data_IF_661346288393
#
_entry.id   IF_661346288393
#
_cell.length_a   1.000
_cell.length_b   1.000
_cell.length_c   1.000
_cell.angle_alpha   90.00
_cell.angle_beta   90.00
_cell.angle_gamma   90.00
#
_symmetry.space_group_name_H-M   'P 1'
#
loop_
_entity.id
_entity.type
_entity.pdbx_description
1 polymer ?
#
# COMPACT_ATOMS: atom_id res chain seq x y z
N UNK A 1 4.19 17.56 -8.13
CA UNK A 1 3.11 15.78 -7.90
C UNK A 1 3.49 15.53 -9.58
N UNK A 2 4.69 14.53 -9.83
CA UNK A 2 5.28 14.03 -10.47
C UNK A 2 4.62 13.31 -11.32
N UNK A 3 3.45 12.64 -10.97
CA UNK A 3 2.78 11.58 -11.31
C UNK A 3 1.04 11.46 -10.64
N UNK A 4 0.43 10.96 -11.22
CA UNK A 4 -1.02 10.29 -10.56
C UNK A 4 -1.21 9.08 -11.26
N UNK A 5 -1.78 8.65 -10.62
CA UNK A 5 -2.18 7.08 -10.42
C UNK A 5 -3.87 7.03 -10.07
N UNK A 6 -4.54 6.58 -10.74
CA UNK A 6 -6.01 6.07 -10.60
C UNK A 6 -5.83 4.11 -10.48
N UNK A 7 -6.61 4.01 -9.58
CA UNK A 7 -6.38 2.20 -8.89
C UNK A 7 -7.87 1.74 -8.68
N UNK A 8 -8.17 0.95 -9.65
CA UNK A 8 -9.40 0.28 -9.65
C UNK A 8 -9.65 -0.61 -8.62
N UNK A 9 -10.71 -0.68 -7.69
CA UNK A 9 -11.07 -1.18 -6.68
C UNK A 9 -11.47 -2.31 -6.82
N UNK A 10 -12.17 -2.99 -7.85
CA UNK A 10 -13.12 -3.78 -8.39
C UNK A 10 -14.76 -3.85 -8.12
N UNK A 11 -15.30 -4.83 -8.12
CA UNK A 11 -17.31 -4.50 -7.75
C UNK A 11 -16.95 -4.33 -6.14
N UNK A 12 -17.41 -3.41 -6.04
CA UNK A 12 -17.76 -3.31 -4.27
C UNK A 12 -18.23 -4.62 -3.43
N UNK A 13 -18.98 -5.21 -3.88
CA UNK A 13 -20.02 -6.47 -3.31
C UNK A 13 -19.06 -7.53 -3.18
N UNK A 14 -17.62 -7.61 -4.17
CA UNK A 14 -16.55 -8.73 -4.08
C UNK A 14 -15.42 -7.93 -2.92
N UNK A 15 -15.45 -6.67 -2.12
CA UNK A 15 -14.71 -6.32 -1.55
C UNK A 15 -14.50 -6.84 -0.25
N UNK A 16 -13.47 -8.26 -0.17
CA UNK A 16 -13.14 -8.95 1.29
C UNK A 16 -12.22 -8.67 1.81
N UNK A 17 -11.64 -9.15 3.09
CA UNK A 17 -10.09 -8.52 3.63
C UNK A 17 -9.30 -8.92 2.70
N UNK A 18 -9.32 -9.98 1.87
CA UNK A 18 -8.27 -10.60 0.78
C UNK A 18 -8.13 -9.94 -0.39
N UNK A 19 -8.99 -9.13 -1.08
CA UNK A 19 -9.36 -8.12 -2.30
C UNK A 19 -8.81 -6.70 -1.38
N UNK A 20 -9.04 -6.13 -0.26
CA UNK A 20 -8.22 -5.25 0.29
C UNK A 20 -6.45 -4.99 0.77
N UNK A 21 -5.87 -6.17 0.37
CA UNK A 21 -5.25 -6.78 1.18
C UNK A 21 -4.46 -6.95 -0.78
N UNK A 22 -4.65 -7.56 -1.50
CA UNK A 22 -4.75 -7.46 -3.14
C UNK A 22 -4.33 -6.26 -3.43
N UNK A 23 -5.22 -5.22 -3.33
CA UNK A 23 -5.45 -3.59 -3.70
C UNK A 23 -4.31 -3.32 -3.21
N UNK A 24 -3.86 -3.02 -2.16
CA UNK A 24 -2.39 -2.66 -1.61
C UNK A 24 -1.58 -3.39 -2.07
N UNK A 25 -1.37 -4.81 -2.49
CA UNK A 25 -0.07 -4.79 -3.24
C UNK A 25 0.46 -4.14 -4.98
N UNK A 26 -0.87 -4.57 -5.30
CA UNK A 26 -1.24 -3.35 -6.53
C UNK A 26 -0.85 -1.97 -6.35
N UNK A 27 -1.13 -1.24 -5.45
CA UNK A 27 -0.91 0.17 -5.46
C UNK A 27 0.97 -0.01 -5.19
N UNK A 28 1.51 -1.04 -4.70
CA UNK A 28 2.81 -1.02 -4.09
C UNK A 28 3.29 -0.91 -5.93
N UNK A 29 2.69 -2.03 -6.73
CA UNK A 29 3.48 -2.25 -7.72
C UNK A 29 3.41 -0.98 -8.47
N UNK A 30 2.81 0.12 -8.72
CA UNK A 30 2.67 1.48 -9.47
C UNK A 30 3.31 2.31 -8.57
N UNK A 31 3.93 1.97 -8.07
CA UNK A 31 4.92 3.30 -6.77
C UNK A 31 6.46 3.27 -8.01
N UNK A 32 6.58 1.69 -8.37
CA UNK A 32 7.92 1.89 -9.08
C UNK A 32 9.22 2.76 -8.55
N UNK A 33 9.36 3.56 -9.06
CA UNK A 33 10.84 4.26 -8.64
C UNK A 33 10.56 5.66 -7.93
N UNK A 34 9.04 5.62 -6.62
CA UNK A 34 8.66 6.81 -6.09
C UNK A 34 9.20 6.90 -5.22
N UNK A 35 9.95 7.81 -4.44
CA UNK A 35 10.28 7.53 -3.12
C UNK A 35 9.01 8.14 -1.98
N UNK A 36 8.56 9.19 -2.33
CA UNK A 36 7.17 9.56 -1.28
C UNK A 36 6.16 9.33 -2.01
N UNK A 37 5.05 8.57 -1.61
CA UNK A 37 3.12 8.72 -2.18
C UNK A 37 2.80 8.84 -1.53
N UNK A 38 1.83 9.74 -1.64
CA UNK A 38 0.39 10.03 -0.81
C UNK A 38 -0.98 9.04 -1.70
N UNK A 39 -1.60 8.17 -0.52
CA UNK A 39 -2.35 6.78 -1.18
C UNK A 39 -3.46 7.93 -0.44
N UNK A 40 -4.73 8.55 -1.55
CA UNK A 40 -6.29 9.08 -1.31
C UNK A 40 -6.81 7.82 -1.21
N UNK A 41 -7.17 7.43 -0.26
CA UNK A 41 -8.06 5.94 -0.01
C UNK A 41 -9.37 6.39 0.17
N UNK A 42 -10.48 6.44 -0.77
CA UNK A 42 -11.70 7.06 -0.66
C UNK A 42 -11.95 5.62 -2.16
N UNK A 43 -13.52 5.18 -1.56
CA UNK A 43 -13.91 4.35 -2.27
C UNK A 43 -15.41 4.19 -2.24
N UNK A 44 -16.28 5.00 -3.43
CA UNK A 44 -17.38 4.83 -2.99
C UNK A 44 -17.92 2.94 -2.95
N UNK A 45 -19.03 3.32 -2.29
CA UNK A 45 -20.47 2.32 -2.28
C UNK A 45 -19.86 1.19 -1.76
N UNK A 46 -18.69 1.60 -0.60
CA UNK A 46 -18.23 0.44 0.48
C UNK A 46 -17.68 1.05 1.49
N UNK A 47 -17.74 0.52 3.00
CA UNK A 47 -17.38 1.06 4.02
C UNK A 47 -15.65 0.94 4.08
N UNK A 48 -15.13 1.63 3.49
CA UNK A 48 -13.65 1.95 3.54
C UNK A 48 -13.13 2.47 4.70
N UNK A 49 -13.12 2.01 5.51
CA UNK A 49 -13.14 2.49 7.39
C UNK A 49 -11.61 1.90 7.42
N UNK A 50 -11.01 2.09 8.98
CA UNK A 50 -10.12 1.81 9.42
C UNK A 50 -9.01 0.56 9.52
N UNK A 51 -9.82 -0.38 9.51
CA UNK A 51 -9.50 -1.76 8.84
C UNK A 51 -8.80 -2.19 7.51
N UNK A 52 -9.81 -1.91 6.52
CA UNK A 52 -9.74 -1.70 5.22
C UNK A 52 -8.44 -1.08 4.60
N UNK A 53 -8.06 -0.19 5.17
CA UNK A 53 -6.57 0.91 5.29
C UNK A 53 -6.11 0.41 5.81
N UNK A 54 -5.78 -0.08 6.69
CA UNK A 54 -4.89 -1.23 7.52
C UNK A 54 -4.77 -2.39 6.56
N UNK A 55 -5.69 -3.19 5.79
CA UNK A 55 -5.10 -4.18 5.07
C UNK A 55 -4.46 -3.55 3.69
N UNK A 56 -4.96 -2.72 3.66
CA UNK A 56 -4.55 -1.57 2.13
C UNK A 56 -2.71 -1.77 2.57
N UNK A 57 -2.50 -1.13 3.80
CA UNK A 57 -1.11 -0.69 3.70
C UNK A 57 -0.41 -2.12 4.12
N UNK A 58 -0.65 -3.43 5.28
CA UNK A 58 -0.24 -4.47 4.65
C UNK A 58 0.11 -4.98 3.26
N UNK A 59 -0.93 -4.94 2.95
CA UNK A 59 -0.15 -5.30 1.28
C UNK A 59 0.60 -4.60 0.93
N UNK A 60 0.68 -3.12 0.54
CA UNK A 60 1.95 -2.29 0.53
C UNK A 60 3.49 -3.24 0.97
N UNK A 61 3.04 -3.63 2.28
CA UNK A 61 4.17 -4.00 2.69
C UNK A 61 4.96 -5.11 2.45
N UNK A 62 3.78 -5.81 2.41
CA UNK A 62 4.18 -7.72 1.99
C UNK A 62 5.09 -7.21 0.11
N UNK A 63 4.48 -6.56 -0.24
CA UNK A 63 4.73 -6.34 -1.93
C UNK A 63 6.01 -6.13 -2.50
N UNK A 64 6.61 -4.70 -0.53
CA UNK A 64 7.64 -4.07 -1.21
C UNK A 64 8.59 -4.57 -0.23
N UNK A 65 8.55 -5.91 0.03
CA UNK A 65 9.41 -6.59 1.19
C UNK A 65 10.25 -7.16 0.02
N UNK A 66 11.65 -7.51 -0.02
CA UNK A 66 13.07 -7.85 -0.63
C UNK A 66 13.67 -8.30 0.62
N UNK A 67 14.11 -9.62 0.31
CA UNK A 67 15.42 -10.49 0.96
C UNK A 67 16.81 -10.67 -0.20
N UNK A 68 17.47 -9.20 -0.04
CA UNK A 68 18.50 -9.10 -0.42
C UNK A 68 19.90 -9.85 0.09
N UNK A 69 19.71 -10.04 1.36
CA UNK A 69 20.62 -10.66 2.24
C UNK A 69 21.68 -11.57 1.58
N UNK A 70 21.63 -12.54 0.97
CA UNK A 70 22.40 -12.84 0.21
C UNK A 70 22.44 -12.85 -1.14
N UNK A 71 22.15 -11.76 -1.45
CA UNK A 71 22.60 -11.35 -3.07
C UNK A 71 23.69 -10.84 -3.24
N UNK A 72 25.03 -11.13 -4.11
CA UNK A 72 26.18 -10.40 -4.51
C UNK A 72 26.13 -8.93 -4.97
N UNK A 73 25.88 -7.70 -4.31
CA UNK A 73 25.56 -6.46 -4.30
C UNK A 73 26.99 -6.31 -5.59
N UNK A 74 26.15 -5.66 -7.34
CA UNK A 74 26.91 -5.23 -7.65
C UNK A 74 27.50 -3.53 -7.36
N UNK A 75 28.92 -3.25 -7.50
CA UNK A 75 29.35 -2.12 -7.33
C UNK A 75 28.35 -0.60 -7.78
N UNK A 76 27.28 -0.92 -8.69
CA UNK A 76 26.63 0.07 -9.40
C UNK A 76 24.88 0.09 -8.67
N UNK A 77 24.96 -0.86 -7.65
CA UNK A 77 23.23 -0.81 -6.84
C UNK A 77 23.65 0.16 -5.29
N UNK A 78 23.15 1.10 -6.25
CA UNK A 78 22.88 2.47 -4.22
C UNK A 78 21.64 1.37 -3.54
N UNK A 79 21.82 1.01 -2.39
CA UNK A 79 20.65 0.16 -1.65
C UNK A 79 19.75 1.22 -1.64
N UNK A 80 18.28 0.44 -2.06
CA UNK A 80 17.29 1.36 -2.52
C UNK A 80 16.46 1.67 -0.97
N UNK A 81 16.52 2.92 -1.36
CA UNK A 81 15.65 3.64 -0.18
C UNK A 81 14.47 3.13 -0.16
N UNK A 82 13.95 3.10 1.06
CA UNK A 82 12.32 2.66 1.51
C UNK A 82 11.51 3.82 0.89
N UNK A 83 10.15 2.91 0.67
CA UNK A 83 9.52 4.13 -0.26
C UNK A 83 8.65 4.64 0.87
N UNK A 84 8.57 5.97 1.25
CA UNK A 84 7.51 6.49 2.05
C UNK A 84 6.31 6.33 1.63
N UNK A 85 5.09 5.98 2.47
CA UNK A 85 3.19 5.70 2.33
C UNK A 85 3.11 6.57 3.00
N UNK A 86 1.93 7.51 2.72
CA UNK A 86 1.14 8.09 3.31
C UNK A 86 -0.24 7.95 2.90
N UNK A 87 -1.17 6.77 3.58
CA UNK A 87 -2.76 6.74 3.30
C UNK A 87 -3.50 7.91 4.06
N UNK A 88 -4.24 8.33 3.71
CA UNK A 88 -5.31 9.01 4.02
C UNK A 88 -6.83 8.49 3.71
N UNK A 89 -7.02 8.17 5.07
CA UNK A 89 -8.35 7.30 5.11
C UNK A 89 -9.33 8.67 5.84
N UNK A 90 -10.58 8.20 6.12
CA UNK A 90 -11.36 8.67 7.04
C UNK A 90 -11.11 8.77 7.81
N UNK A 91 -10.93 7.43 8.91
CA UNK A 91 -10.54 7.73 10.15
C UNK A 91 -8.51 6.82 10.13
N UNK A 92 -7.76 8.23 10.57
CA UNK A 92 -6.51 7.87 10.68
C UNK A 92 -5.96 6.83 11.91
N UNK A 93 -7.32 6.90 13.00
CA UNK A 93 -6.91 6.77 14.19
C UNK A 93 -6.98 5.34 14.29
N UNK A 94 -8.30 4.94 14.19
CA UNK A 94 -8.59 3.61 13.72
C UNK A 94 -7.96 2.73 12.81
N UNK A 95 -7.25 3.43 11.74
CA UNK A 95 -6.70 2.47 10.98
C UNK A 95 -5.14 2.10 11.54
N UNK A 96 -4.39 3.36 12.62
CA UNK A 96 -3.31 3.19 12.75
C UNK A 96 -3.18 1.89 13.78
N UNK A 97 -4.14 1.62 14.78
CA UNK A 97 -4.47 0.51 15.73
C UNK A 97 -5.02 -0.71 14.92
N UNK A 98 -5.50 -0.60 14.00
CA UNK A 98 -6.06 -1.96 13.09
C UNK A 98 -4.50 -2.43 12.90
N UNK A 99 -3.79 -1.63 12.10
CA UNK A 99 -2.38 -1.96 11.53
C UNK A 99 -1.36 -2.89 12.16
N UNK A 100 -1.39 -2.13 13.76
CA UNK A 100 -0.66 -2.70 14.36
C UNK A 100 -1.15 -4.30 15.18
N UNK A 101 -2.47 -4.53 14.95
CA UNK A 101 -2.94 -5.51 15.10
C UNK A 101 -3.00 -6.91 14.12
N UNK A 102 -2.73 -5.92 12.91
CA UNK A 102 -2.14 -6.93 11.50
C UNK A 102 -0.88 -7.45 11.44
#
# INVERSE_FOLDING_TARGET
>A
IDRLVAVGAGKASALDDQAWLRLGGTIAASLRKATEVAVVFDVPGTEAGGRQAANVAAGILLRSYSFDKYKTKKDKDEPKKPVKVTIHCADPTAAKKAFADE
#
